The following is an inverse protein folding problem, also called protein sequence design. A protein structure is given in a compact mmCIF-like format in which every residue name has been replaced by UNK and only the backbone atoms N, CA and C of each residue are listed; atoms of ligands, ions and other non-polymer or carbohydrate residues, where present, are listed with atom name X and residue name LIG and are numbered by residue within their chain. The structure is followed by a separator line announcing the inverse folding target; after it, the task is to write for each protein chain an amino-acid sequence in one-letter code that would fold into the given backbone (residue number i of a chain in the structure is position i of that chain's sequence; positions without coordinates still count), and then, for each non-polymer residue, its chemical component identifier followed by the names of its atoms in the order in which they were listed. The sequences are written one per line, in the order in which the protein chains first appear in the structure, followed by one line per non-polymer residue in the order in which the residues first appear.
data_IF_557669889334
#
_entry.id   IF_557669889334
#
_cell.length_a   1.000
_cell.length_b   1.000
_cell.length_c   1.000
_cell.angle_alpha   90.00
_cell.angle_beta   90.00
_cell.angle_gamma   90.00
#
_symmetry.space_group_name_H-M   'P 1'
#
loop_
_entity.id
_entity.type
_entity.pdbx_description
1 polymer ?
#
# COMPACT_ATOMS: atom_id res chain seq x y z
N UNK A 1 14.41 0.65 6.28
CA UNK A 1 13.51 0.30 7.38
C UNK A 1 12.64 -0.36 6.22
N UNK A 2 11.98 -1.89 6.97
CA UNK A 2 11.22 -1.84 6.23
C UNK A 2 9.77 -2.68 7.08
N UNK A 3 8.76 -2.25 7.50
CA UNK A 3 7.56 -2.42 8.13
C UNK A 3 6.66 -3.41 7.30
N UNK A 4 6.12 -4.36 8.01
CA UNK A 4 4.86 -5.53 7.30
C UNK A 4 3.75 -4.44 7.85
N UNK A 5 2.88 -4.66 7.30
CA UNK A 5 1.49 -3.96 7.52
C UNK A 5 0.42 -5.27 7.63
N UNK A 6 0.13 -6.25 8.59
CA UNK A 6 -0.87 -6.98 9.24
C UNK A 6 -1.28 -7.94 8.00
N UNK A 7 -0.19 -8.72 6.95
CA UNK A 7 -0.53 -9.17 5.97
C UNK A 7 -0.79 -8.58 4.66
N UNK A 8 -1.21 -7.28 4.45
CA UNK A 8 -1.81 -6.58 3.68
C UNK A 8 -0.64 -5.66 2.70
N UNK A 9 0.35 -5.90 3.18
CA UNK A 9 1.95 -5.01 2.48
C UNK A 9 3.11 -4.73 3.42
N UNK A 10 3.55 -3.72 2.93
CA UNK A 10 4.80 -3.57 3.43
C UNK A 10 4.99 -2.06 3.08
N UNK A 11 5.89 -1.33 3.68
CA UNK A 11 6.64 0.02 3.79
C UNK A 11 7.78 0.13 4.18
N UNK A 12 8.79 0.73 3.50
CA UNK A 12 9.87 0.73 2.99
C UNK A 12 10.33 2.24 3.64
N UNK A 13 11.27 2.81 4.33
CA UNK A 13 11.98 3.76 4.29
C UNK A 13 13.29 4.04 3.73
N UNK A 14 13.43 4.88 3.04
CA UNK A 14 14.59 4.99 2.86
C UNK A 14 15.72 6.05 3.32
N UNK A 15 17.19 6.36 3.14
CA UNK A 15 18.06 6.95 3.97
C UNK A 15 17.55 8.52 3.70
N UNK A 16 16.88 9.15 2.64
CA UNK A 16 16.37 10.65 2.36
C UNK A 16 15.52 10.49 3.33
N UNK A 17 14.77 9.65 3.83
CA UNK A 17 13.48 9.91 5.57
C UNK A 17 11.85 9.81 4.64
N UNK A 18 12.26 9.40 3.01
CA UNK A 18 10.79 8.98 2.61
C UNK A 18 10.56 7.23 3.01
N UNK A 19 9.15 7.38 2.58
CA UNK A 19 8.65 5.95 3.01
C UNK A 19 7.68 5.49 1.89
N UNK A 20 7.77 4.48 1.01
CA UNK A 20 6.94 4.26 0.40
C UNK A 20 6.24 2.94 0.95
N UNK A 21 4.90 3.02 0.74
CA UNK A 21 4.04 1.86 1.11
C UNK A 21 3.17 1.21 -0.20
N UNK A 22 3.47 -0.13 0.00
CA UNK A 22 2.45 -1.07 -1.02
C UNK A 22 1.79 -1.95 -0.17
N UNK A 23 0.38 -1.85 -0.88
CA UNK A 23 -0.76 -2.90 0.15
C UNK A 23 -1.50 -3.14 -1.02
N UNK A 24 -1.53 -4.30 -0.73
CA UNK A 24 -2.28 -5.68 -1.38
C UNK A 24 -3.84 -5.97 -0.53
N UNK A 25 -4.41 -5.74 0.37
CA UNK A 25 -4.97 -5.93 1.24
C UNK A 25 -6.70 -5.65 0.49
N UNK A 26 -7.74 -6.47 1.13
CA UNK A 26 -8.97 -6.33 0.84
C UNK A 26 -9.82 -5.06 0.38
N UNK A 27 -9.01 -4.00 1.03
CA UNK A 27 -9.26 -2.52 1.26
C UNK A 27 -8.54 -1.93 0.33
N UNK A 28 -7.64 -2.12 -0.14
CA UNK A 28 -6.76 -1.30 -0.89
C UNK A 28 -6.52 -1.55 -2.12
N UNK A 29 -6.48 -0.03 -3.20
CA UNK A 29 -7.25 -0.19 -4.74
C UNK A 29 -5.91 -1.15 -5.53
N UNK A 30 -6.55 -2.43 -5.25
CA UNK A 30 -5.57 -3.59 -6.16
C UNK A 30 -6.42 -4.86 -6.61
N UNK A 31 -6.29 -6.07 -7.18
CA UNK A 31 -6.58 -6.83 -7.57
C UNK A 31 -7.74 -7.63 -6.15
N UNK A 32 -7.02 -7.40 -5.39
CA UNK A 32 -7.66 -8.09 -3.89
C UNK A 32 -8.84 -7.41 -3.34
N UNK A 33 -9.60 -5.82 -3.82
CA UNK A 33 -10.05 -5.55 -3.46
C UNK A 33 -11.27 -5.79 -3.48
N UNK A 34 -12.30 -5.62 -2.28
CA UNK A 34 -13.64 -6.10 -2.84
C UNK A 34 -14.29 -5.64 -2.26
N UNK A 35 -16.02 -5.34 -2.49
CA UNK A 35 -16.73 -4.51 -2.26
C UNK A 35 -17.93 -5.34 -1.23
N UNK A 36 -17.72 -6.59 -0.87
CA UNK A 36 -18.36 -7.30 0.23
C UNK A 36 -18.62 -6.96 1.27
N UNK A 37 -19.88 -7.02 1.52
CA UNK A 37 -20.55 -6.05 2.79
C UNK A 37 -19.87 -7.41 4.01
N UNK A 38 -19.21 -7.03 5.35
CA UNK A 38 -18.59 -7.72 6.78
C UNK A 38 -19.78 -7.71 7.80
N UNK A 39 -20.68 -6.01 7.18
CA UNK A 39 -21.68 -6.25 8.81
C UNK A 39 -22.11 -7.63 9.15
N UNK A 40 -22.14 -8.39 8.54
CA UNK A 40 -22.83 -9.60 9.44
C UNK A 40 -22.18 -10.35 10.08
N UNK A 41 -20.55 -10.40 9.93
CA UNK A 41 -19.49 -10.81 10.55
C UNK A 41 -19.20 -10.49 11.62
N UNK A 42 -18.85 -11.47 13.06
CA UNK A 42 -18.59 -10.98 14.13
C UNK A 42 -16.87 -10.44 14.09
N UNK A 43 -16.82 -9.40 15.74
CA UNK A 43 -15.66 -8.99 15.83
C UNK A 43 -14.24 -9.69 14.82
N UNK A 44 -14.06 -10.75 15.75
CA UNK A 44 -12.68 -11.62 15.35
C UNK A 44 -12.84 -11.68 13.97
N UNK A 45 -14.29 -12.59 12.89
CA UNK A 45 -14.12 -12.71 11.56
C UNK A 45 -13.89 -11.50 11.00
N UNK A 46 -14.26 -10.22 11.04
CA UNK A 46 -13.71 -9.26 10.66
C UNK A 46 -12.43 -8.56 10.44
N UNK A 47 -11.64 -9.04 11.59
CA UNK A 47 -10.45 -8.85 11.47
C UNK A 47 -9.98 -9.57 10.97
N UNK A 48 -10.05 -11.06 10.56
CA UNK A 48 -9.94 -12.27 9.72
C UNK A 48 -9.82 -11.80 8.29
N UNK A 49 -10.95 -11.13 7.76
CA UNK A 49 -11.38 -10.99 6.74
C UNK A 49 -10.32 -9.60 6.10
N UNK A 50 -10.12 -8.65 6.99
CA UNK A 50 -9.39 -7.64 6.72
C UNK A 50 -7.65 -8.10 6.88
N UNK A 51 -7.55 -8.74 7.76
CA UNK A 51 -5.62 -9.07 7.58
C UNK A 51 -5.88 -10.63 6.86
N UNK A 52 -6.78 -10.81 5.92
CA UNK A 52 -6.70 -12.07 4.81
C UNK A 52 -6.45 -11.01 3.62
N UNK A 53 -4.67 -11.37 3.27
CA UNK A 53 -4.24 -11.01 1.70
C UNK A 53 -3.54 -12.27 1.07
N UNK A 54 -3.36 -12.11 -0.27
CA UNK A 54 -3.37 -13.26 -1.06
C UNK A 54 -2.69 -12.99 -2.52
N UNK A 55 -2.08 -13.55 -3.01
CA UNK A 55 -1.12 -12.94 -3.95
C UNK A 55 -2.02 -12.12 -5.24
N UNK A 56 -0.97 -10.56 -5.35
CA UNK A 56 -1.44 -10.19 -6.02
C UNK A 56 -0.88 -9.74 -7.55
N UNK A 57 -1.35 -9.19 -8.88
CA UNK A 57 -0.75 -8.69 -9.45
C UNK A 57 -0.52 -7.27 -9.92
N UNK A 58 -1.11 -6.70 -8.46
CA UNK A 58 -1.17 -5.40 -8.68
C UNK A 58 -1.02 -4.94 -7.23
N UNK A 59 -0.34 -3.92 -6.83
CA UNK A 59 -0.71 -3.19 -5.68
C UNK A 59 -1.21 -1.40 -5.58
N UNK A 60 -1.85 -1.37 -4.49
CA UNK A 60 -2.05 -0.10 -4.37
C UNK A 60 -0.45 0.85 -3.46
N UNK A 61 0.05 2.22 -4.36
CA UNK A 61 1.29 2.87 -3.54
C UNK A 61 0.68 4.00 -3.28
N UNK A 62 1.42 4.36 -2.10
CA UNK A 62 1.55 6.35 -1.53
C UNK A 62 3.13 6.14 -1.25
N UNK A 63 3.51 7.44 -1.32
CA UNK A 63 4.64 7.88 -0.15
C UNK A 63 4.98 9.15 0.61
N UNK A 64 5.77 9.03 1.52
CA UNK A 64 5.49 10.13 2.67
C UNK A 64 6.32 10.44 3.20
N UNK A 65 6.71 11.63 3.65
CA UNK A 65 8.05 11.96 4.55
C UNK A 65 7.11 12.69 5.55
N UNK A 66 7.25 12.59 6.94
CA UNK A 66 6.04 13.35 7.69
C UNK A 66 4.99 13.73 7.33
N UNK A 67 4.61 14.99 7.37
CA UNK A 67 3.55 15.17 7.00
C UNK A 67 2.86 15.40 5.08
N UNK A 68 4.01 15.24 4.81
CA UNK A 68 4.45 15.56 3.44
C UNK A 68 3.83 14.24 2.35
N UNK A 69 3.02 14.24 1.82
CA UNK A 69 2.60 13.32 1.34
C UNK A 69 2.77 13.61 -0.78
N UNK A 70 3.06 12.52 -1.63
CA UNK A 70 3.64 12.18 -3.07
C UNK A 70 2.19 12.09 -3.50
N UNK A 71 2.17 13.19 -4.76
CA UNK A 71 1.03 13.95 -5.00
C UNK A 71 1.00 12.97 -6.55
N UNK A 72 0.04 12.26 -6.76
CA UNK A 72 0.45 11.82 -8.42
C UNK A 72 -0.68 12.72 -9.53
N UNK A 73 -1.14 13.49 -8.78
CA UNK A 73 -1.47 14.31 -9.76
C UNK A 73 -3.55 14.85 -9.40
N UNK A 74 -3.87 13.52 -8.89
CA UNK A 74 -5.36 13.75 -8.34
C UNK A 74 -5.80 12.94 -7.28
N UNK A 75 -4.79 12.69 -6.74
CA UNK A 75 -4.32 12.09 -5.01
C UNK A 75 -2.97 11.44 -4.88
N UNK A 76 -3.09 10.78 -3.06
CA UNK A 76 -1.72 10.94 -2.90
C UNK A 76 -1.73 9.14 -2.70
N UNK A 77 -2.71 8.43 -3.51
CA UNK A 77 -2.48 7.26 -3.55
C UNK A 77 -2.44 6.60 -5.08
N UNK A 78 -2.41 6.00 -5.42
CA UNK A 78 -2.14 5.17 -6.85
C UNK A 78 -2.27 3.62 -6.81
N UNK A 79 -3.56 3.22 -7.57
CA UNK A 79 -3.97 1.79 -7.42
C UNK A 79 -3.79 1.21 -8.13
N UNK A 80 -3.78 -0.35 -8.31
CA UNK A 80 -3.23 -1.05 -9.70
C UNK A 80 -2.46 -1.03 -10.18
N UNK A 81 -0.79 -0.88 -9.33
CA UNK A 81 0.40 -0.74 -10.04
C UNK A 81 0.88 -1.64 -9.92
N UNK A 82 1.62 -2.24 -11.57
CA UNK A 82 2.27 -3.21 -11.60
C UNK A 82 3.69 -3.54 -10.66
N UNK A 83 4.14 -4.62 -10.72
CA UNK A 83 5.38 -4.75 -9.86
C UNK A 83 6.63 -3.73 -10.11
N UNK A 84 6.39 -3.66 -12.06
CA UNK A 84 7.62 -2.81 -12.60
C UNK A 84 7.80 -1.73 -12.43
N UNK A 85 6.33 -0.84 -12.47
CA UNK A 85 5.37 0.29 -11.89
C UNK A 85 6.23 0.86 -10.56
N UNK A 86 5.83 -0.51 -9.69
CA UNK A 86 6.22 -0.21 -8.52
C UNK A 86 7.66 0.10 -8.05
N UNK A 87 8.67 -0.72 -8.74
CA UNK A 87 9.82 -0.73 -8.59
C UNK A 87 10.33 0.88 -9.27
N UNK A 88 9.96 1.32 -10.12
CA UNK A 88 10.03 2.33 -10.83
C UNK A 88 9.61 3.37 -9.77
N UNK A 89 8.67 3.30 -9.50
CA UNK A 89 8.26 4.23 -8.19
C UNK A 89 9.29 4.22 -7.06
N UNK A 90 9.80 3.51 -6.28
CA UNK A 90 10.57 3.19 -5.26
C UNK A 90 11.76 3.61 -5.55
N UNK A 91 12.49 3.77 -6.85
CA UNK A 91 13.94 4.16 -7.04
C UNK A 91 13.53 5.07 -7.12
N UNK A 92 12.39 6.09 -7.72
CA UNK A 92 12.02 7.69 -7.81
C UNK A 92 12.10 8.02 -6.33
N UNK A 93 11.42 7.40 -4.94
CA UNK A 93 11.44 8.00 -3.98
C UNK A 93 12.61 8.25 -3.61
N UNK A 94 13.22 6.80 -3.55
CA UNK A 94 14.50 6.59 -3.00
C UNK A 94 15.45 7.59 -3.48
N UNK A 95 15.52 8.44 -4.51
CA UNK A 95 16.47 9.25 -4.95
C UNK A 95 16.07 10.41 -4.56
N UNK A 96 15.21 10.78 -4.13
CA UNK A 96 14.45 12.58 -3.87
C UNK A 96 15.27 12.80 -2.69
N UNK A 97 15.93 14.39 -3.07
CA UNK A 97 16.86 14.95 -2.28
C UNK A 97 15.51 15.40 -1.22
N UNK A 98 16.03 14.70 0.34
CA UNK A 98 15.73 15.39 1.29
C UNK A 98 14.38 15.82 1.82
#
# INVERSE_FOLDING_TARGET
MININDNKGFAITFENGWTVSVQIGVMNYCANRTSESVSHLSSEDKTKYFNSSKPSPNAEIAAFKGDEWYDFGSDTVKGWCKPDEILEFMNLIANKKG
#
